data_IF_585635759702
#
_entry.id   IF_585635759702
#
_cell.length_a   1.000
_cell.length_b   1.000
_cell.length_c   1.000
_cell.angle_alpha   90.00
_cell.angle_beta   90.00
_cell.angle_gamma   90.00
#
_symmetry.space_group_name_H-M   'P 1'
#
loop_
_entity.id
_entity.type
_entity.pdbx_description
1 polymer ?
#
# COMPACT_ATOMS: atom_id res chain seq x y z
N UNK A 1 46.64 -56.80 28.10
CA UNK A 1 46.13 -57.99 28.93
C UNK A 1 45.68 -57.39 30.34
N UNK A 2 44.03 -57.57 30.00
CA UNK A 2 43.26 -58.03 31.17
C UNK A 2 41.67 -57.20 30.28
N UNK A 3 40.95 -58.18 29.95
CA UNK A 3 40.03 -58.70 29.33
C UNK A 3 38.73 -58.00 30.62
N UNK A 4 37.81 -57.38 30.35
CA UNK A 4 36.38 -57.04 31.10
C UNK A 4 35.19 -57.86 30.07
N UNK A 5 34.92 -58.60 29.96
CA UNK A 5 33.55 -58.62 29.50
C UNK A 5 32.09 -58.79 30.86
N UNK A 6 31.29 -57.91 30.87
CA UNK A 6 30.27 -58.03 30.93
C UNK A 6 29.41 -57.58 30.71
N UNK A 7 28.46 -59.01 29.80
CA UNK A 7 27.31 -59.27 29.43
C UNK A 7 26.13 -58.56 30.22
N UNK A 8 25.15 -57.50 30.04
CA UNK A 8 23.67 -57.15 30.19
C UNK A 8 22.85 -57.15 29.22
N UNK A 9 21.79 -58.11 29.45
CA UNK A 9 20.89 -58.41 28.75
C UNK A 9 19.70 -57.39 29.05
N UNK A 10 18.65 -57.45 28.40
CA UNK A 10 16.98 -56.67 28.87
C UNK A 10 17.14 -55.24 28.32
N UNK A 11 16.29 -54.83 27.82
CA UNK A 11 15.41 -54.74 26.63
C UNK A 11 14.70 -54.09 26.22
N UNK A 12 13.98 -54.42 24.89
CA UNK A 12 13.34 -53.87 23.99
C UNK A 12 11.95 -53.45 24.65
N UNK A 13 12.21 -51.74 24.94
CA UNK A 13 10.82 -51.46 24.86
C UNK A 13 9.87 -50.88 23.57
N UNK A 14 9.02 -51.78 23.37
CA UNK A 14 7.95 -51.49 22.09
C UNK A 14 7.06 -50.75 22.75
N UNK A 15 7.63 -49.32 21.62
CA UNK A 15 6.58 -47.94 22.18
C UNK A 15 5.52 -48.11 21.59
N UNK A 16 4.38 -47.89 21.38
CA UNK A 16 3.32 -48.32 20.11
C UNK A 16 2.92 -47.16 19.67
N UNK A 17 3.54 -46.84 18.78
CA UNK A 17 3.58 -45.66 17.34
C UNK A 17 1.77 -45.22 17.51
N UNK A 18 1.31 -44.43 18.11
CA UNK A 18 -0.08 -43.76 18.27
C UNK A 18 0.30 -43.23 16.72
N UNK A 19 -0.39 -43.79 15.55
CA UNK A 19 -0.58 -43.38 14.76
C UNK A 19 -2.62 -42.16 14.69
N UNK A 20 -1.32 -40.81 15.54
CA UNK A 20 -2.64 -39.75 15.43
C UNK A 20 -2.88 -40.00 14.14
N UNK A 21 -3.75 -39.69 13.46
CA UNK A 21 -4.32 -39.30 11.94
C UNK A 21 -4.25 -38.10 12.12
N UNK A 22 -3.36 -37.02 11.41
CA UNK A 22 -3.25 -35.62 11.03
C UNK A 22 -4.09 -35.60 9.88
N UNK A 23 -5.27 -35.65 9.83
CA UNK A 23 -5.90 -35.48 8.83
C UNK A 23 -5.95 -33.53 8.74
N UNK A 24 -5.01 -33.12 8.04
CA UNK A 24 -4.51 -31.80 8.07
C UNK A 24 -5.77 -31.49 7.24
N UNK A 25 -6.61 -30.31 8.23
CA UNK A 25 -7.87 -29.40 7.11
C UNK A 25 -7.14 -28.54 6.89
N UNK A 26 -6.84 -28.70 5.02
CA UNK A 26 -6.20 -27.48 4.37
C UNK A 26 -7.48 -26.49 4.33
N UNK A 27 -7.48 -25.49 5.85
CA UNK A 27 -8.20 -24.28 5.88
C UNK A 27 -7.83 -22.91 6.41
N UNK A 28 -6.81 -23.12 7.25
CA UNK A 28 -6.17 -22.11 8.01
C UNK A 28 -5.80 -21.12 8.04
N UNK A 29 -4.65 -21.01 6.29
CA UNK A 29 -4.04 -20.25 5.52
C UNK A 29 -4.66 -19.18 4.82
N UNK A 30 -6.09 -18.77 4.98
CA UNK A 30 -6.43 -18.04 4.24
C UNK A 30 -7.17 -17.01 5.20
N UNK A 31 -7.52 -17.54 6.50
CA UNK A 31 -8.38 -16.51 7.39
C UNK A 31 -7.06 -15.18 7.77
N UNK A 32 -6.36 -16.13 8.21
CA UNK A 32 -4.86 -15.41 8.93
C UNK A 32 -4.07 -13.75 8.01
N UNK A 33 -4.23 -14.38 6.60
CA UNK A 33 -4.16 -13.73 5.70
C UNK A 33 -4.68 -11.81 5.84
N UNK A 34 -5.77 -12.64 5.58
CA UNK A 34 -6.56 -11.48 5.42
C UNK A 34 -7.05 -10.01 6.24
N UNK A 35 -6.53 -11.09 7.72
CA UNK A 35 -6.66 -10.41 9.25
C UNK A 35 -5.72 -9.03 9.40
N UNK A 36 -4.37 -9.99 8.73
CA UNK A 36 -3.08 -9.39 8.98
C UNK A 36 -2.78 -7.92 7.74
N UNK A 37 -3.63 -8.47 6.04
CA UNK A 37 -4.05 -7.16 5.20
C UNK A 37 -4.56 -6.25 5.77
N UNK A 38 -6.12 -6.52 6.67
CA UNK A 38 -6.74 -5.47 7.45
C UNK A 38 -5.47 -4.95 8.59
N UNK A 39 -4.88 -5.40 9.22
CA UNK A 39 -4.00 -4.54 10.38
C UNK A 39 -3.69 -3.56 9.80
N UNK A 40 -2.66 -4.36 8.74
CA UNK A 40 -1.62 -2.74 7.85
C UNK A 40 -2.53 -1.73 7.49
N UNK A 41 -3.68 -1.74 6.66
CA UNK A 41 -4.24 -0.68 6.17
C UNK A 41 -4.69 -0.10 7.23
N UNK A 42 -5.60 -0.53 8.19
CA UNK A 42 -6.16 -0.05 9.06
C UNK A 42 -4.64 0.52 10.40
N UNK A 43 -3.68 0.35 10.43
CA UNK A 43 -2.99 1.32 11.39
C UNK A 43 -2.55 2.15 10.72
N UNK A 44 -2.08 1.96 9.30
CA UNK A 44 -1.53 3.05 8.32
C UNK A 44 -2.79 4.42 7.65
N UNK A 45 -4.15 3.95 8.22
CA UNK A 45 -5.41 4.60 7.84
C UNK A 45 -5.05 5.96 9.24
N UNK A 46 -5.01 5.19 10.61
CA UNK A 46 -5.49 5.53 11.95
C UNK A 46 -4.25 6.89 12.16
N UNK A 47 -2.76 6.18 11.51
CA UNK A 47 -1.88 6.88 11.80
C UNK A 47 -1.53 8.37 10.68
N UNK A 48 -1.91 8.15 9.19
CA UNK A 48 -1.58 8.96 8.36
C UNK A 48 -2.81 9.82 8.33
N UNK A 49 -3.87 9.54 8.40
CA UNK A 49 -5.48 10.25 7.59
C UNK A 49 -6.10 10.80 9.19
N UNK A 50 -6.69 12.05 8.89
CA UNK A 50 -7.28 12.58 10.28
C UNK A 50 -8.89 12.27 9.84
N UNK A 51 -9.14 11.62 11.39
CA UNK A 51 -10.62 11.60 11.32
C UNK A 51 -11.68 12.03 10.17
N UNK A 52 -11.59 13.42 10.55
CA UNK A 52 -12.97 14.00 10.04
C UNK A 52 -12.14 14.63 8.54
N UNK A 53 -11.05 13.74 8.39
CA UNK A 53 -11.23 14.09 6.48
C UNK A 53 -12.00 13.17 5.54
N UNK A 54 -12.41 12.93 4.60
CA UNK A 54 -13.04 12.26 3.56
C UNK A 54 -11.80 11.38 3.33
N UNK A 55 -12.39 9.92 3.60
CA UNK A 55 -11.89 8.82 3.36
C UNK A 55 -12.21 8.52 1.37
N UNK A 56 -10.89 7.78 0.80
CA UNK A 56 -11.84 7.44 -0.45
C UNK A 56 -10.69 6.26 -0.79
N UNK A 57 -11.05 5.11 -1.23
CA UNK A 57 -10.31 3.84 -1.79
C UNK A 57 -10.55 3.79 -3.12
N UNK A 58 -9.29 3.55 -4.02
CA UNK A 58 -9.34 3.62 -5.62
C UNK A 58 -8.52 2.22 -6.09
N UNK A 59 -8.77 1.45 -6.32
CA UNK A 59 -8.39 0.35 -7.20
C UNK A 59 -7.28 0.28 -8.46
N UNK A 60 -6.42 0.36 -8.44
CA UNK A 60 -5.75 0.30 -9.57
C UNK A 60 -6.51 -0.38 -10.36
N UNK A 61 -6.13 -0.97 -12.05
CA UNK A 61 -7.41 -1.71 -13.13
C UNK A 61 -7.13 -2.77 -12.66
N UNK A 62 -6.07 -3.52 -12.31
CA UNK A 62 -5.82 -5.32 -12.07
C UNK A 62 -6.44 -5.18 -10.45
N UNK A 63 -6.39 -4.10 -9.75
CA UNK A 63 -6.60 -4.84 -8.13
C UNK A 63 -5.66 -5.18 -7.25
N UNK A 64 -4.70 -4.99 -8.04
CA UNK A 64 -3.29 -5.83 -7.10
C UNK A 64 -2.68 -3.84 -5.83
N UNK A 65 -2.94 -3.25 -6.45
CA UNK A 65 -2.69 -2.29 -5.66
C UNK A 65 -4.06 -1.23 -5.00
N UNK A 66 -4.27 -0.42 -4.48
CA UNK A 66 -4.98 0.51 -4.09
C UNK A 66 -4.46 1.69 -3.20
N UNK A 67 -4.86 2.86 -3.91
CA UNK A 67 -4.73 4.10 -3.33
C UNK A 67 -5.38 4.48 -2.12
N UNK A 68 -5.24 4.53 -1.44
CA UNK A 68 -6.34 5.30 -0.42
C UNK A 68 -6.01 6.72 -0.15
N UNK A 69 -7.10 7.72 -0.05
CA UNK A 69 -6.83 9.04 -0.19
C UNK A 69 -7.78 9.50 0.86
N UNK A 70 -7.12 10.35 1.90
CA UNK A 70 -7.86 10.95 2.52
C UNK A 70 -7.70 12.62 1.76
N UNK A 71 -8.73 13.61 1.98
CA UNK A 71 -8.90 14.80 1.71
C UNK A 71 -9.57 15.74 2.56
N UNK A 72 -9.27 16.67 2.99
CA UNK A 72 -9.55 17.72 3.78
C UNK A 72 -10.01 18.83 2.93
N UNK A 73 -12.04 18.59 2.91
CA UNK A 73 -12.59 19.45 1.88
C UNK A 73 -12.52 20.95 2.24
N UNK A 74 -12.46 21.65 1.26
CA UNK A 74 -12.26 23.06 1.31
C UNK A 74 -13.27 23.70 1.74
N UNK A 75 -12.55 25.18 2.97
CA UNK A 75 -14.04 25.64 3.39
C UNK A 75 -13.88 27.39 3.03
N UNK A 76 -14.78 28.06 2.91
CA UNK A 76 -14.67 29.43 2.87
C UNK A 76 -13.45 30.13 3.58
N UNK A 77 -12.73 29.50 4.71
CA UNK A 77 -11.75 29.82 5.59
C UNK A 77 -10.10 29.01 5.33
N UNK A 78 -10.45 27.89 4.66
CA UNK A 78 -9.35 27.23 3.44
C UNK A 78 -9.16 26.81 2.67
N UNK A 79 -9.50 27.83 0.86
CA UNK A 79 -10.22 27.09 -0.14
C UNK A 79 -8.82 25.99 -0.55
N UNK A 80 -7.52 25.84 0.18
CA UNK A 80 -6.38 24.67 -0.02
C UNK A 80 -6.89 23.46 0.24
N UNK A 81 -7.38 22.61 -1.05
CA UNK A 81 -7.50 21.21 -0.50
C UNK A 81 -6.01 20.65 0.25
N UNK A 82 -5.74 19.95 0.68
CA UNK A 82 -4.92 18.62 1.37
C UNK A 82 -5.22 17.65 1.26
N UNK A 83 -4.27 16.99 0.25
CA UNK A 83 -4.64 15.30 0.00
C UNK A 83 -3.29 14.78 0.79
N UNK A 84 -3.84 13.80 1.74
CA UNK A 84 -2.50 12.84 1.98
C UNK A 84 -3.08 11.49 1.16
N UNK A 85 -2.09 10.63 1.04
CA UNK A 85 -2.37 9.22 0.54
C UNK A 85 -0.98 8.16 0.66
N UNK A 86 -1.66 7.04 0.46
CA UNK A 86 -1.08 5.98 0.12
C UNK A 86 -0.92 5.00 -0.51
N UNK A 87 -0.51 4.09 -1.50
CA UNK A 87 -0.69 3.13 -1.59
C UNK A 87 -0.23 1.93 -0.93
N UNK A 88 -1.25 1.13 -1.24
CA UNK A 88 -1.12 -0.63 -0.38
C UNK A 88 -1.17 -1.15 -1.58
N UNK A 89 0.32 -2.32 -1.69
CA UNK A 89 0.09 -3.78 -2.49
C UNK A 89 0.25 -4.73 -2.21
N UNK A 90 -1.57 -5.56 -2.67
CA UNK A 90 -1.62 -6.63 -2.16
C UNK A 90 -0.87 -8.25 -2.22
N UNK A 91 -0.24 -8.10 -2.95
CA UNK A 91 0.05 -8.92 -2.97
C UNK A 91 1.87 -9.15 -2.44
N UNK A 92 2.61 -8.08 -2.01
CA UNK A 92 3.35 -7.83 -0.75
C UNK A 92 2.94 -7.50 0.63
N UNK A 93 1.53 -7.16 0.62
CA UNK A 93 0.99 -6.83 1.92
C UNK A 93 1.77 -5.67 2.39
N UNK A 94 1.91 -4.64 1.68
CA UNK A 94 2.35 -3.41 2.85
C UNK A 94 2.75 -2.30 1.69
N UNK A 95 2.70 -0.83 2.60
CA UNK A 95 2.31 0.31 1.95
C UNK A 95 3.78 0.19 0.98
N UNK A 96 3.65 0.56 0.11
CA UNK A 96 4.92 0.31 -1.43
C UNK A 96 5.30 2.32 -1.42
N UNK A 97 3.91 3.36 -1.08
CA UNK A 97 4.18 4.47 -1.64
C UNK A 97 3.57 5.64 -0.74
N UNK A 98 3.96 6.58 -0.20
CA UNK A 98 3.05 7.36 0.58
C UNK A 98 3.43 8.74 0.87
N UNK A 99 2.73 9.30 0.56
CA UNK A 99 2.96 11.26 0.18
C UNK A 99 1.95 12.22 0.86
N UNK A 100 2.00 13.32 1.44
CA UNK A 100 1.22 14.81 1.33
C UNK A 100 1.26 15.58 0.50
N UNK A 101 0.26 16.01 -0.45
CA UNK A 101 0.20 17.67 -1.07
C UNK A 101 -0.50 18.62 -0.69
N UNK A 102 -0.36 19.41 -0.68
CA UNK A 102 -1.68 21.13 -0.60
C UNK A 102 -1.86 21.05 -2.19
N UNK A 103 -2.88 21.31 -2.46
CA UNK A 103 -4.12 22.41 -3.54
C UNK A 103 -3.45 21.24 -4.86
N UNK A 104 -3.74 20.26 -4.32
CA UNK A 104 -3.31 19.05 -5.58
C UNK A 104 -4.37 17.85 -5.39
N UNK A 105 -4.74 17.19 -6.59
CA UNK A 105 -5.09 15.92 -7.15
C UNK A 105 -4.37 14.78 -7.33
N UNK A 106 -4.91 13.74 -7.06
CA UNK A 106 -4.18 12.36 -7.20
C UNK A 106 -5.01 11.16 -8.20
N UNK A 107 -4.56 10.56 -9.23
CA UNK A 107 -5.32 9.13 -9.82
C UNK A 107 -4.60 8.62 -10.03
N UNK A 108 -5.13 7.23 -10.08
CA UNK A 108 -4.30 6.26 -11.49
C UNK A 108 -4.11 6.58 -12.36
N UNK A 109 -2.94 6.93 -12.87
CA UNK A 109 -2.27 6.69 -14.89
C UNK A 109 -2.51 5.66 -15.20
N UNK A 110 -1.73 4.38 -14.58
CA UNK A 110 -1.75 3.08 -15.13
C UNK A 110 -1.32 2.23 -13.47
N UNK A 111 -1.26 0.93 -13.57
CA UNK A 111 -0.94 -0.20 -12.68
C UNK A 111 0.21 0.37 -11.61
N UNK A 112 1.18 1.63 -12.06
CA UNK A 112 2.32 1.45 -11.61
C UNK A 112 2.71 2.81 -11.78
N UNK A 113 2.22 3.66 -11.81
CA UNK A 113 2.49 5.29 -11.87
C UNK A 113 0.75 5.96 -11.40
N UNK A 114 0.93 7.24 -10.73
CA UNK A 114 -0.08 7.52 -10.34
C UNK A 114 0.62 9.23 -10.92
N UNK A 115 -0.83 9.60 -11.60
CA UNK A 115 -0.68 11.34 -11.98
C UNK A 115 -1.33 12.41 -10.71
N UNK A 116 -0.72 12.78 -10.57
CA UNK A 116 -0.06 14.65 -9.73
C UNK A 116 -0.96 15.37 -10.24
N UNK A 117 -1.79 16.38 -10.43
CA UNK A 117 -1.79 17.24 -10.55
C UNK A 117 -2.29 18.69 -9.35
N UNK A 118 -1.28 19.54 -9.55
CA UNK A 118 -0.73 20.57 -8.53
C UNK A 118 -0.98 22.16 -9.04
N UNK A 119 -1.89 22.68 -8.09
CA UNK A 119 -2.45 24.10 -8.23
C UNK A 119 -1.43 24.76 -7.78
N UNK A 120 -0.81 25.91 -7.91
CA UNK A 120 0.30 26.95 -7.59
C UNK A 120 -0.50 27.95 -7.09
N UNK A 121 -0.36 28.63 -6.13
CA UNK A 121 -0.61 29.95 -6.17
C UNK A 121 -1.84 30.27 -5.22
N UNK A 122 -2.76 31.52 -4.81
CA UNK A 122 -4.04 31.62 -4.18
C UNK A 122 -5.15 31.53 -5.12
N UNK A 123 -5.21 31.95 -6.49
CA UNK A 123 -6.41 32.50 -7.51
C UNK A 123 -6.56 31.31 -8.37
N UNK A 124 -7.62 30.35 -7.92
CA UNK A 124 -8.40 29.61 -9.46
C UNK A 124 -8.51 30.38 -10.19
N UNK A 125 -7.98 30.39 -11.34
CA UNK A 125 -8.11 30.62 -12.98
C UNK A 125 -8.23 29.22 -13.82
N UNK A 126 -9.00 29.32 -14.54
CA UNK A 126 -9.95 28.52 -14.98
C UNK A 126 -8.24 27.94 -16.39
N UNK A 127 -7.39 28.61 -16.64
CA UNK A 127 -6.62 28.60 -17.67
C UNK A 127 -5.27 28.91 -17.44
N UNK A 128 -5.24 28.67 -15.80
CA UNK A 128 -3.66 29.67 -15.29
C UNK A 128 -2.50 28.56 -15.58
N UNK A 129 -1.29 28.98 -16.08
CA UNK A 129 0.43 28.64 -16.32
C UNK A 129 0.61 28.03 -14.61
N UNK A 130 -0.34 27.76 -13.50
CA UNK A 130 -0.09 27.68 -12.36
C UNK A 130 -0.62 25.97 -11.87
N UNK A 131 -0.64 25.32 -12.72
CA UNK A 131 -1.10 23.91 -12.71
C UNK A 131 0.16 23.32 -13.12
N UNK A 132 1.13 22.57 -12.57
CA UNK A 132 1.57 21.35 -12.96
C UNK A 132 0.95 20.39 -12.93
N UNK A 133 1.55 19.50 -13.75
CA UNK A 133 1.12 17.73 -13.64
C UNK A 133 2.45 17.18 -13.63
N UNK A 134 2.29 16.12 -12.39
CA UNK A 134 3.47 15.25 -12.57
C UNK A 134 3.18 13.69 -12.66
N UNK A 135 3.97 13.13 -12.84
CA UNK A 135 3.99 11.16 -13.08
C UNK A 135 4.89 11.08 -11.99
N UNK A 136 4.13 10.35 -10.77
CA UNK A 136 5.07 9.42 -9.75
C UNK A 136 4.96 7.97 -10.34
N UNK A 137 5.91 7.45 -10.32
CA UNK A 137 6.42 6.52 -10.69
C UNK A 137 6.53 5.37 -9.50
N UNK A 138 5.60 4.20 -8.87
CA UNK A 138 5.46 3.47 -7.86
C UNK A 138 6.77 2.72 -7.74
N UNK A 139 7.49 1.92 -8.77
CA UNK A 139 8.79 1.18 -9.02
C UNK A 139 10.21 1.31 -7.85
N UNK A 140 10.21 3.47 -9.12
CA UNK A 140 11.10 4.09 -8.64
C UNK A 140 11.14 4.90 -7.46
N UNK A 141 9.93 5.14 -7.03
CA UNK A 141 9.28 6.17 -6.00
C UNK A 141 9.75 7.63 -6.86
N UNK A 142 10.07 8.10 -7.75
CA UNK A 142 10.49 9.34 -8.23
C UNK A 142 8.98 9.74 -9.01
N UNK A 143 8.98 11.55 -8.74
CA UNK A 143 8.00 12.25 -9.58
C UNK A 143 8.96 13.37 -10.16
N UNK A 144 7.72 12.97 -10.86
CA UNK A 144 8.62 13.50 -12.64
C UNK A 144 7.47 14.86 -13.00
N UNK A 145 8.04 15.73 -13.59
CA UNK A 145 6.96 16.90 -13.78
C UNK A 145 6.70 17.31 -15.10
N UNK A 146 5.67 16.57 -15.70
CA UNK A 146 5.39 16.84 -17.08
C UNK A 146 5.54 18.12 -17.87
N UNK A 147 6.58 18.64 -18.54
CA UNK A 147 6.41 20.11 -18.89
C UNK A 147 5.47 19.83 -20.47
N UNK A 148 4.34 21.18 -20.29
CA UNK A 148 3.57 20.55 -21.77
C UNK A 148 4.84 21.38 -22.59
N UNK A 149 5.19 20.87 -23.69
CA UNK A 149 5.60 20.92 -24.81
C UNK A 149 4.50 22.30 -25.32
N UNK A 150 5.15 23.42 -25.30
CA UNK A 150 4.21 24.85 -26.18
C UNK A 150 4.41 24.49 -27.82
N UNK A 151 3.59 24.20 -28.02
CA UNK A 151 3.14 24.06 -29.83
C UNK A 151 2.80 25.36 -29.91
N UNK A 152 3.31 26.02 -29.95
CA UNK A 152 3.29 27.59 -30.80
C UNK A 152 2.56 26.96 -32.15
N UNK A 153 1.55 27.09 -32.14
CA UNK A 153 1.14 26.89 -33.51
C UNK A 153 1.43 27.88 -34.56
N UNK A 154 2.43 28.14 -35.39
CA UNK A 154 2.86 29.70 -36.35
C UNK A 154 1.62 29.37 -36.62
N UNK A 155 0.34 30.49 -37.16
CA UNK A 155 -0.94 30.56 -37.60
C UNK A 155 -0.23 32.19 -37.99
#
# INVERSE_FOLDING_TARGET
>A
MKIFNILSISAIILVPASIMSCTSNKNTTKEVSKELQFEVVQEAIDKQFNSSDSLYIFPNKDQSKILYLSEKKKSSVNPVNNIAFFVYDKELNEIIYQNKYANATIKWLNNYQLSLSRKYGIIETQDGDNVKDFIIDLNTKEVTEIKKENNKSNI
#
